data_IF_710200404472
#
_entry.id   IF_710200404472
#
_cell.length_a   1.000
_cell.length_b   1.000
_cell.length_c   1.000
_cell.angle_alpha   90.00
_cell.angle_beta   90.00
_cell.angle_gamma   90.00
#
_symmetry.space_group_name_H-M   'P 1'
#
loop_
_entity.id
_entity.type
_entity.pdbx_description
1 polymer ?
#
# COMPACT_ATOMS: atom_id res chain seq x y z
N UNK A 1 -6.50 22.77 20.30
CA UNK A 1 -5.72 22.38 20.11
C UNK A 1 -6.24 22.04 18.75
N UNK A 2 -5.16 23.17 17.83
CA UNK A 2 -5.32 23.14 16.29
C UNK A 2 -5.20 21.48 15.58
N UNK A 3 -6.38 21.59 14.41
CA UNK A 3 -5.74 20.26 13.64
C UNK A 3 -4.46 20.11 13.34
N UNK A 4 -3.77 20.43 13.14
CA UNK A 4 -2.38 20.70 12.02
C UNK A 4 -1.70 19.85 13.70
N UNK A 5 -1.68 20.63 14.97
CA UNK A 5 -1.60 20.11 16.07
C UNK A 5 -1.61 18.38 16.44
N UNK A 6 -3.19 18.36 16.45
CA UNK A 6 -3.72 17.20 16.75
C UNK A 6 -3.40 16.00 15.42
N UNK A 7 -3.14 16.32 14.16
CA UNK A 7 -2.83 15.72 13.26
C UNK A 7 -0.96 15.20 13.66
N UNK A 8 -0.18 16.12 14.24
CA UNK A 8 0.96 15.60 14.33
C UNK A 8 0.62 14.68 15.86
N UNK A 9 0.47 14.91 16.94
CA UNK A 9 0.79 13.95 18.01
C UNK A 9 0.03 12.61 17.45
N UNK A 10 -1.78 12.57 16.51
CA UNK A 10 -1.74 11.27 16.13
C UNK A 10 -0.40 10.62 15.17
N UNK A 11 0.30 11.19 14.62
CA UNK A 11 0.94 10.49 13.86
C UNK A 11 2.27 10.02 14.58
N UNK A 12 2.71 10.82 15.16
CA UNK A 12 3.15 10.59 16.55
C UNK A 12 3.24 9.24 17.47
N UNK A 13 2.01 9.28 18.16
CA UNK A 13 1.61 8.25 18.45
C UNK A 13 1.45 7.08 17.31
N UNK A 14 1.03 6.73 16.39
CA UNK A 14 0.73 6.18 15.30
C UNK A 14 2.31 5.19 15.30
N UNK A 15 3.17 6.16 14.65
CA UNK A 15 4.04 5.11 14.55
C UNK A 15 5.42 4.85 15.59
N UNK A 16 4.84 5.67 17.23
CA UNK A 16 5.43 4.54 18.13
C UNK A 16 4.68 3.23 18.28
N UNK A 17 3.53 3.40 18.30
CA UNK A 17 2.61 2.27 18.01
C UNK A 17 3.06 0.99 16.81
N UNK A 18 3.62 1.79 15.87
CA UNK A 18 4.19 0.77 14.72
C UNK A 18 5.35 -0.24 14.73
N UNK A 19 6.12 0.69 15.46
CA UNK A 19 7.91 0.19 15.94
C UNK A 19 7.31 -1.36 16.57
N UNK A 20 6.02 -2.14 16.84
CA UNK A 20 5.79 -3.13 17.67
C UNK A 20 5.28 -4.34 16.34
N UNK A 21 4.91 -3.53 15.29
CA UNK A 21 4.02 -4.56 14.16
C UNK A 21 4.53 -5.49 14.17
N UNK A 22 4.27 -6.79 13.88
CA UNK A 22 4.78 -7.99 13.12
C UNK A 22 4.70 -7.87 11.65
N UNK A 23 5.61 -8.45 10.95
CA UNK A 23 5.23 -8.47 9.25
C UNK A 23 4.51 -8.89 9.00
N UNK A 24 4.61 -10.14 10.45
CA UNK A 24 4.07 -11.85 9.52
C UNK A 24 2.46 -11.73 9.71
N UNK A 25 1.77 -10.57 10.79
CA UNK A 25 0.49 -10.46 10.09
C UNK A 25 0.36 -10.25 8.81
N UNK A 26 0.97 -9.79 7.99
CA UNK A 26 0.38 -9.30 6.37
C UNK A 26 -0.18 -10.32 5.87
N UNK A 27 0.01 -11.67 6.23
CA UNK A 27 -0.82 -12.87 5.87
C UNK A 27 -2.31 -12.72 6.36
N UNK A 28 -2.62 -12.66 7.82
CA UNK A 28 -4.05 -12.54 7.72
C UNK A 28 -4.53 -11.74 7.15
N UNK A 29 -3.67 -10.03 7.24
CA UNK A 29 -4.55 -8.87 6.57
C UNK A 29 -4.78 -9.57 4.96
N UNK A 30 -4.38 -9.92 4.26
CA UNK A 30 -4.45 -10.68 3.22
C UNK A 30 -5.62 -11.49 3.02
N UNK A 31 -6.21 -12.55 3.91
CA UNK A 31 -7.13 -13.10 4.29
C UNK A 31 -8.19 -12.06 4.48
N UNK A 32 -8.10 -11.17 5.49
CA UNK A 32 -9.11 -10.30 5.87
C UNK A 32 -9.58 -9.00 4.47
N UNK A 33 -8.82 -9.16 3.56
CA UNK A 33 -9.37 -8.07 2.75
C UNK A 33 -9.54 -8.83 1.55
N UNK A 34 -9.34 -9.88 1.36
CA UNK A 34 -9.98 -10.87 0.10
C UNK A 34 -11.39 -11.30 0.52
N UNK A 35 -11.56 -11.82 1.63
CA UNK A 35 -12.90 -11.78 2.57
C UNK A 35 -13.72 -10.93 2.28
N UNK A 36 -13.44 -9.86 3.10
CA UNK A 36 -14.33 -8.68 3.23
C UNK A 36 -14.61 -7.73 2.18
N UNK A 37 -13.36 -7.65 1.75
CA UNK A 37 -13.12 -5.97 0.35
C UNK A 37 -12.70 -6.45 -0.98
N UNK A 38 -13.12 -7.92 -1.14
CA UNK A 38 -12.59 -8.54 -2.34
C UNK A 38 -12.30 -7.02 -3.33
N UNK A 39 -11.71 -6.90 -4.34
CA UNK A 39 -11.79 -5.80 -5.36
C UNK A 39 -12.72 -6.37 -6.68
N UNK A 40 -13.70 -5.97 -7.45
CA UNK A 40 -14.30 -6.23 -8.46
C UNK A 40 -13.40 -7.44 -9.61
N UNK A 41 -13.95 -8.97 -9.63
CA UNK A 41 -13.43 -9.06 -10.78
C UNK A 41 -13.15 -7.97 -12.29
N UNK A 42 -11.58 -8.63 -12.54
CA UNK A 42 -11.06 -8.01 -13.72
C UNK A 42 -10.69 -6.57 -13.38
N UNK A 43 -10.69 -6.02 -12.11
CA UNK A 43 -9.79 -4.71 -11.57
C UNK A 43 -8.49 -4.81 -11.30
N UNK A 44 -8.24 -3.21 -12.02
CA UNK A 44 -6.85 -3.23 -12.02
C UNK A 44 -6.56 -2.72 -10.06
N UNK A 45 -5.83 -3.65 -9.43
CA UNK A 45 -5.34 -2.73 -7.87
C UNK A 45 -4.08 -2.31 -7.68
N UNK A 46 -3.89 -1.40 -7.37
CA UNK A 46 -2.89 -0.57 -6.57
C UNK A 46 -2.78 -1.30 -4.81
N UNK A 47 -1.80 -1.57 -4.74
CA UNK A 47 -0.96 -1.64 -3.60
C UNK A 47 -0.01 -0.93 -3.94
N UNK A 48 1.17 -1.59 -2.74
CA UNK A 48 2.45 -0.22 -2.25
C UNK A 48 3.28 -1.24 -1.94
N UNK A 49 4.73 -1.37 -2.58
CA UNK A 49 5.83 -1.98 -1.24
C UNK A 49 6.12 -1.63 -0.02
N UNK A 50 5.61 -2.60 1.21
CA UNK A 50 5.33 -1.62 2.30
C UNK A 50 6.91 -1.51 3.03
N UNK A 51 6.97 -0.45 3.56
CA UNK A 51 8.43 0.10 4.06
C UNK A 51 8.79 -1.36 5.54
N UNK A 52 10.01 -0.71 6.12
CA UNK A 52 10.33 -1.37 6.83
C UNK A 52 9.80 -0.81 8.25
N UNK A 53 8.93 -2.06 8.91
CA UNK A 53 8.32 -1.53 10.09
C UNK A 53 7.08 -1.57 9.68
N UNK A 54 6.61 -1.43 8.74
CA UNK A 54 5.05 -1.83 7.77
C UNK A 54 4.60 -3.31 8.45
N UNK A 55 3.14 -3.65 7.89
CA UNK A 55 2.75 -4.77 7.97
C UNK A 55 2.84 -4.86 6.35
N UNK A 56 3.50 -6.44 6.04
CA UNK A 56 3.99 -6.47 5.12
C UNK A 56 2.78 -6.84 3.82
N UNK A 57 2.96 -5.86 2.69
CA UNK A 57 2.15 -6.18 1.37
C UNK A 57 2.10 -7.35 0.53
N UNK A 58 3.10 -7.81 0.58
CA UNK A 58 3.45 -9.56 -0.45
C UNK A 58 3.20 -10.46 -0.33
N UNK A 59 2.45 -10.79 1.08
CA UNK A 59 1.38 -12.08 0.91
C UNK A 59 -0.14 -11.31 -0.32
N UNK A 60 -0.72 -10.24 0.47
CA UNK A 60 -1.88 -9.66 -0.63
C UNK A 60 -1.35 -9.43 -2.40
N UNK A 61 -0.01 -8.90 -2.30
CA UNK A 61 0.41 -9.21 -3.37
C UNK A 61 0.69 -10.56 -4.74
N UNK A 62 1.02 -11.04 -3.63
CA UNK A 62 1.23 -12.57 -4.83
C UNK A 62 -0.34 -13.45 -4.34
N UNK A 63 -1.70 -13.03 -3.28
CA UNK A 63 -2.29 -13.54 -3.78
C UNK A 63 -3.51 -13.14 -5.14
N UNK A 64 -3.34 -11.67 -4.83
CA UNK A 64 -4.24 -11.32 -6.44
C UNK A 64 -3.18 -11.33 -7.99
N UNK A 65 -2.02 -11.73 -7.43
CA UNK A 65 -1.59 -12.10 -8.61
C UNK A 65 -1.61 -13.51 -9.04
N UNK A 66 -1.57 -14.98 -8.38
CA UNK A 66 -2.47 -16.04 -8.08
C UNK A 66 -4.06 -16.26 -8.81
N UNK A 67 -4.69 -15.02 -8.33
CA UNK A 67 -6.29 -14.63 -8.64
C UNK A 67 -5.83 -14.05 -10.10
N UNK A 68 -5.02 -13.83 -10.30
CA UNK A 68 -5.42 -13.30 -11.90
C UNK A 68 -5.92 -12.02 -11.97
N UNK A 69 -5.31 -10.95 -11.33
CA UNK A 69 -5.73 -9.75 -10.74
C UNK A 69 -4.38 -8.74 -11.55
N UNK A 70 -4.88 -7.68 -12.08
CA UNK A 70 -3.57 -6.70 -12.58
C UNK A 70 -3.01 -5.56 -11.62
N UNK A 71 -1.64 -5.72 -11.00
CA UNK A 71 -1.75 -5.32 -10.06
C UNK A 71 -0.77 -4.00 -10.29
N UNK A 72 -0.52 -2.82 -9.86
CA UNK A 72 0.29 -1.94 -9.84
C UNK A 72 0.42 -1.35 -8.80
N UNK A 73 2.05 -0.60 -8.53
CA UNK A 73 2.21 0.09 -7.73
C UNK A 73 2.37 1.53 -7.92
N UNK A 74 2.20 2.29 -6.68
CA UNK A 74 2.95 3.86 -6.91
C UNK A 74 4.06 3.88 -7.03
N UNK A 75 4.14 5.09 -8.09
CA UNK A 75 5.40 5.88 -8.70
C UNK A 75 5.16 7.05 -8.14
N UNK A 76 6.52 7.51 -7.13
CA UNK A 76 5.83 8.99 -6.27
C UNK A 76 7.22 10.12 -7.41
N UNK A 77 6.26 10.77 -7.74
CA UNK A 77 6.90 11.69 -9.15
C UNK A 77 7.34 12.95 -7.98
N UNK A 78 7.55 14.55 -8.93
CA UNK A 78 8.19 15.37 -8.00
C UNK A 78 7.39 15.77 -7.14
N UNK A 79 7.29 16.81 -6.64
CA UNK A 79 6.37 16.80 -5.45
C UNK A 79 5.25 17.94 -6.34
N UNK A 80 4.07 18.12 -5.75
CA UNK A 80 2.77 18.47 -6.82
C UNK A 80 2.24 17.80 -7.95
N UNK A 81 2.75 16.89 -8.05
CA UNK A 81 2.40 16.20 -9.79
C UNK A 81 1.43 14.65 -8.78
N UNK A 82 0.81 14.55 -9.28
CA UNK A 82 -0.40 13.29 -9.04
C UNK A 82 0.45 11.80 -9.26
N UNK A 83 0.46 11.13 -8.11
CA UNK A 83 1.19 9.35 -8.07
C UNK A 83 0.58 8.44 -9.79
N UNK A 84 1.86 8.09 -10.07
CA UNK A 84 1.58 7.18 -11.36
C UNK A 84 2.13 5.88 -10.87
N UNK A 85 1.66 4.84 -11.10
CA UNK A 85 1.02 3.63 -11.44
C UNK A 85 1.61 2.62 -12.70
N UNK A 86 2.74 1.55 -12.10
CA UNK A 86 3.05 0.88 -13.02
C UNK A 86 3.06 -0.38 -12.46
N UNK A 87 2.66 -1.53 -13.62
CA UNK A 87 2.69 -2.92 -13.25
C UNK A 87 3.32 -3.40 -12.79
N UNK A 88 2.88 -4.12 -11.92
CA UNK A 88 4.25 -5.32 -11.00
C UNK A 88 3.51 -6.91 -11.13
N UNK A 89 4.43 -7.29 -10.88
CA UNK A 89 4.49 -9.43 -11.41
C UNK A 89 5.58 -10.01 -10.21
N UNK A 90 5.28 -10.67 -9.64
CA UNK A 90 6.60 -11.49 -9.25
C UNK A 90 7.47 -11.78 -10.20
N UNK A 91 8.69 -11.26 -9.34
CA UNK A 91 9.83 -11.61 -10.03
C UNK A 91 10.27 -10.39 -11.02
N UNK A 92 9.61 -8.86 -11.17
CA UNK A 92 9.91 -7.76 -11.34
C UNK A 92 11.41 -7.43 -11.34
N UNK A 93 11.96 -6.17 -11.37
CA UNK A 93 12.44 -6.23 -10.96
C UNK A 93 12.14 -4.70 -9.88
N UNK A 94 12.83 -4.47 -8.71
CA UNK A 94 12.55 -3.38 -7.99
C UNK A 94 13.22 -1.96 -8.51
N UNK A 95 12.48 -0.87 -8.24
CA UNK A 95 13.59 -0.08 -8.80
C UNK A 95 13.44 1.04 -7.27
N UNK A 96 14.12 1.55 -6.66
CA UNK A 96 14.23 2.18 -5.09
C UNK A 96 13.47 3.57 -5.80
N UNK A 97 12.67 4.25 -5.33
CA UNK A 97 12.06 5.33 -5.24
C UNK A 97 12.53 6.39 -4.02
N UNK A 98 11.92 7.59 -4.12
CA UNK A 98 11.60 8.74 -2.89
C UNK A 98 11.12 7.88 -2.21
N UNK A 99 11.48 8.72 -0.75
CA UNK A 99 11.31 8.31 0.63
C UNK A 99 11.18 6.48 1.28
N UNK A 100 11.92 5.88 0.55
CA UNK A 100 12.41 4.88 0.64
C UNK A 100 11.60 3.92 -0.05
N UNK A 101 10.71 3.97 -0.82
CA UNK A 101 9.56 3.75 -1.65
C UNK A 101 10.36 2.55 -2.61
N UNK A 102 9.64 1.70 -2.99
CA UNK A 102 9.94 1.19 -4.40
C UNK A 102 9.09 0.61 -5.47
N UNK A 103 8.96 0.43 -6.34
CA UNK A 103 8.23 0.47 -7.56
C UNK A 103 8.63 -0.63 -8.68
N UNK A 104 8.06 -0.45 -9.86
CA UNK A 104 8.80 -1.52 -10.75
C UNK A 104 9.18 -0.46 -12.19
N UNK A 105 9.36 -0.32 -13.26
CA UNK A 105 9.40 0.15 -14.42
C UNK A 105 8.85 -0.61 -15.69
N UNK A 106 7.84 -1.09 -15.22
CA UNK A 106 6.60 -1.98 -16.27
C UNK A 106 5.95 -0.93 -17.05
N UNK A 107 4.80 -1.57 -17.69
CA UNK A 107 3.88 -0.48 -18.33
C UNK A 107 2.55 0.41 -17.16
N UNK A 108 2.47 1.42 -17.70
CA UNK A 108 1.68 2.79 -17.33
C UNK A 108 0.42 1.94 -16.77
N UNK A 109 -0.74 2.01 -15.71
CA UNK A 109 -1.89 1.21 -14.95
C UNK A 109 -2.66 2.68 -14.93
N UNK A 110 -4.31 2.39 -14.90
CA UNK A 110 -5.07 3.26 -14.04
C UNK A 110 -5.28 2.36 -13.18
N UNK A 111 -5.03 2.46 -11.67
CA UNK A 111 -5.96 1.56 -10.63
C UNK A 111 -7.43 1.94 -10.31
N UNK A 112 -7.99 0.77 -10.46
CA UNK A 112 -9.56 0.94 -10.15
C UNK A 112 -10.25 0.58 -8.79
N UNK A 113 -8.94 -0.31 -7.75
CA UNK A 113 -9.34 -0.03 -6.68
C UNK A 113 -7.69 0.28 -6.14
N UNK A 114 -7.70 1.07 -4.78
CA UNK A 114 -6.48 0.79 -4.19
C UNK A 114 -6.72 0.59 -2.63
N UNK A 115 -5.51 -0.31 -2.34
CA UNK A 115 -4.79 -0.02 -0.68
C UNK A 115 -4.41 1.38 -1.09
N UNK A 116 -5.15 1.68 0.31
CA UNK A 116 -4.60 3.18 0.44
C UNK A 116 -3.45 3.09 1.54
N UNK A 117 -2.21 3.44 1.63
CA UNK A 117 -1.03 2.82 2.79
C UNK A 117 -1.31 4.76 3.75
N UNK A 118 -1.44 3.94 5.25
CA UNK A 118 -1.89 5.02 6.31
C UNK A 118 -1.08 4.54 7.94
N UNK A 119 -0.73 5.95 8.41
CA UNK A 119 -0.04 5.80 9.67
C UNK A 119 -1.53 5.58 10.58
N UNK A 120 -2.56 6.06 10.58
CA UNK A 120 -3.77 5.80 11.34
C UNK A 120 -4.95 6.44 10.70
N UNK A 121 -5.90 5.41 10.89
CA UNK A 121 -7.59 5.49 10.39
C UNK A 121 -8.39 5.48 11.65
N UNK A 122 -9.20 6.18 11.69
CA UNK A 122 -10.64 5.57 12.62
C UNK A 122 -12.11 4.93 11.67
N UNK A 123 -13.16 5.04 12.85
CA UNK A 123 -14.20 3.82 12.21
C UNK A 123 -14.74 4.72 11.54
N UNK A 124 -15.03 6.14 10.82
CA UNK A 124 -15.44 6.35 9.78
C UNK A 124 -14.62 7.10 8.67
N UNK A 125 -13.52 5.99 8.49
CA UNK A 125 -12.46 6.47 7.22
C UNK A 125 -11.04 7.57 7.26
N UNK A 126 -11.58 8.50 8.43
CA UNK A 126 -10.34 9.38 8.57
C UNK A 126 -9.31 8.98 8.49
#
# INVERSE_FOLDING_TARGET
>A
MDLASAKSAARAAALANRAACDPAVGAAMAIHIMRDCRPPAGATVAAFASLDGEISTIPILNLLHHEKFNICLPVTPKRGEPLQFRQWQPGDTMVSGRFGTSHTDGPEMTPQFILVPLLAFDRHGN
#
